data_IF_000419724760
#
_entry.id   IF_000419724760
#
_cell.length_a   1.000
_cell.length_b   1.000
_cell.length_c   1.000
_cell.angle_alpha   90.00
_cell.angle_beta   90.00
_cell.angle_gamma   90.00
#
_symmetry.space_group_name_H-M   'P 1'
#
loop_
_entity.id
_entity.type
_entity.pdbx_description
1 polymer ?
#
# COMPACT_ATOMS: atom_id res chain seq x y z
N UNK A 1 58.19 -9.11 -6.06
CA UNK A 1 57.35 -7.85 -5.93
C UNK A 1 55.79 -8.43 -5.46
N UNK A 2 55.28 -9.56 -6.03
CA UNK A 2 54.01 -10.02 -6.30
C UNK A 2 53.29 -10.43 -4.95
N UNK A 3 54.02 -10.91 -3.99
CA UNK A 3 53.94 -11.22 -2.45
C UNK A 3 53.48 -10.00 -1.60
N UNK A 4 54.17 -8.93 -2.55
CA UNK A 4 53.49 -7.64 -0.90
C UNK A 4 51.97 -7.39 -1.22
N UNK A 5 51.53 -7.45 -2.80
CA UNK A 5 49.89 -6.47 -3.30
C UNK A 5 49.16 -7.26 -2.76
N UNK A 6 49.02 -8.88 -2.30
CA UNK A 6 48.10 -9.93 -1.88
C UNK A 6 48.04 -9.31 -0.74
N UNK A 7 48.80 -8.92 -0.22
CA UNK A 7 48.55 -8.37 1.45
C UNK A 7 47.78 -7.43 2.29
N UNK A 8 48.77 -6.11 1.09
CA UNK A 8 47.86 -5.34 1.53
C UNK A 8 46.09 -5.51 0.30
N UNK A 9 45.75 -6.18 -0.70
CA UNK A 9 44.83 -6.30 -1.03
C UNK A 9 43.76 -7.23 0.04
N UNK A 10 44.28 -7.81 0.42
CA UNK A 10 43.60 -8.95 1.82
C UNK A 10 43.00 -8.05 3.04
N UNK A 11 43.97 -7.04 2.97
CA UNK A 11 43.93 -6.33 4.53
C UNK A 11 42.51 -5.18 4.16
N UNK A 12 43.02 -4.72 2.89
CA UNK A 12 41.80 -3.28 1.97
C UNK A 12 40.56 -4.14 2.47
N UNK A 13 40.28 -5.36 1.90
CA UNK A 13 39.03 -6.12 1.67
C UNK A 13 38.92 -6.99 2.78
N UNK A 14 39.10 -7.06 4.44
CA UNK A 14 39.23 -6.92 5.44
C UNK A 14 38.59 -5.61 6.22
N UNK A 15 38.88 -4.74 5.78
CA UNK A 15 38.91 -2.98 6.06
C UNK A 15 37.32 -2.50 5.85
N UNK A 16 36.98 -3.27 4.32
CA UNK A 16 35.62 -3.02 4.01
C UNK A 16 34.83 -4.34 4.38
N UNK A 17 35.16 -5.09 4.75
CA UNK A 17 34.32 -6.05 5.55
C UNK A 17 33.76 -5.80 6.98
N UNK A 18 35.32 -4.96 7.85
CA UNK A 18 34.36 -4.67 9.09
C UNK A 18 34.16 -3.26 8.96
N UNK A 19 34.13 -2.53 7.92
CA UNK A 19 33.01 -1.45 7.27
C UNK A 19 31.77 -1.68 7.10
N UNK A 20 31.76 -2.90 6.41
CA UNK A 20 30.26 -3.15 6.31
C UNK A 20 29.25 -4.01 7.29
N UNK A 21 30.38 -4.47 8.45
CA UNK A 21 29.77 -4.74 9.77
C UNK A 21 29.53 -3.69 11.06
N UNK A 22 29.22 -3.14 10.59
CA UNK A 22 29.42 -1.53 11.57
C UNK A 22 27.36 -1.44 11.40
N UNK A 23 26.53 -2.15 11.96
CA UNK A 23 25.29 -1.72 11.84
C UNK A 23 24.84 -0.75 12.63
N UNK A 24 24.33 0.30 11.02
CA UNK A 24 24.25 2.23 11.90
C UNK A 24 23.11 2.29 12.40
N UNK A 25 23.76 1.70 13.93
CA UNK A 25 22.60 2.39 14.55
C UNK A 25 21.20 3.24 14.46
N UNK A 26 20.12 3.51 14.39
CA UNK A 26 18.91 4.34 13.75
C UNK A 26 18.62 5.13 14.95
N UNK A 27 19.06 6.38 14.94
CA UNK A 27 19.09 7.45 15.94
C UNK A 27 18.03 8.53 16.04
N UNK A 28 17.24 8.36 16.67
CA UNK A 28 15.75 9.80 16.32
C UNK A 28 16.20 10.60 17.07
N UNK A 29 16.69 12.04 17.22
CA UNK A 29 16.09 13.26 17.58
C UNK A 29 14.89 13.53 17.94
N UNK A 30 14.49 13.65 19.17
CA UNK A 30 13.80 14.07 20.09
C UNK A 30 13.95 15.72 19.97
N UNK A 31 14.76 16.11 20.59
CA UNK A 31 14.96 18.00 21.02
C UNK A 31 16.65 18.04 20.62
N UNK A 32 16.95 19.11 20.81
CA UNK A 32 18.33 19.48 20.76
C UNK A 32 19.31 18.47 22.03
N UNK A 33 18.69 18.06 23.02
CA UNK A 33 19.24 17.19 23.71
C UNK A 33 19.24 15.83 24.43
N UNK A 34 17.85 15.61 23.54
CA UNK A 34 17.41 13.93 24.18
C UNK A 34 16.96 13.63 22.92
N UNK A 35 17.69 12.09 22.67
CA UNK A 35 16.98 11.38 21.26
C UNK A 35 16.86 9.72 21.75
N UNK A 36 16.29 9.11 20.52
CA UNK A 36 16.01 7.69 20.85
C UNK A 36 17.00 6.76 20.15
N UNK A 37 17.15 5.71 20.71
CA UNK A 37 18.20 4.68 19.67
C UNK A 37 17.82 3.49 19.37
N UNK A 38 16.95 2.78 18.30
CA UNK A 38 16.42 1.59 18.18
C UNK A 38 18.01 0.73 18.45
N UNK A 39 17.93 -0.08 19.30
CA UNK A 39 18.95 -1.43 19.81
C UNK A 39 18.48 -2.66 18.79
N UNK A 40 16.93 -2.73 18.66
CA UNK A 40 16.98 -4.32 17.69
C UNK A 40 15.45 -4.03 17.39
N UNK A 41 15.23 -4.43 15.85
CA UNK A 41 14.11 -5.13 15.38
C UNK A 41 14.04 -6.47 15.00
N UNK A 42 13.09 -7.60 15.64
CA UNK A 42 12.91 -8.68 15.60
C UNK A 42 11.65 -8.62 15.25
N UNK A 43 11.50 -10.20 14.40
CA UNK A 43 10.06 -10.41 14.30
C UNK A 43 10.22 -11.96 14.21
N UNK A 44 8.91 -13.12 14.67
CA UNK A 44 8.60 -13.93 14.58
C UNK A 44 7.15 -14.43 14.00
N UNK A 45 7.50 -15.60 13.51
CA UNK A 45 6.06 -16.25 12.59
C UNK A 45 5.17 -16.39 14.28
N UNK A 46 3.61 -16.27 14.26
CA UNK A 46 2.80 -16.76 15.37
C UNK A 46 1.50 -17.51 14.55
N UNK A 47 1.04 -18.43 15.58
CA UNK A 47 -0.34 -19.03 15.23
C UNK A 47 -1.16 -18.54 16.14
N UNK A 48 -0.75 -17.67 16.66
CA UNK A 48 -1.79 -17.21 18.07
C UNK A 48 -1.15 -15.80 18.48
N UNK A 49 -2.47 -14.77 18.38
CA UNK A 49 -2.56 -13.60 18.86
C UNK A 49 -2.09 -13.40 20.26
N UNK A 50 -2.70 -14.50 21.05
CA UNK A 50 -2.92 -13.83 22.47
C UNK A 50 -1.20 -14.66 23.15
N UNK A 51 -0.42 -14.75 22.60
CA UNK A 51 0.64 -15.09 23.33
C UNK A 51 1.98 -14.96 22.31
N UNK A 52 2.85 -13.89 23.25
CA UNK A 52 4.00 -13.62 22.00
C UNK A 52 5.10 -14.65 22.14
N UNK A 53 5.44 -15.45 21.07
CA UNK A 53 6.36 -17.01 20.92
C UNK A 53 7.59 -16.48 21.24
N UNK A 54 8.29 -17.79 22.09
CA UNK A 54 9.07 -17.68 23.06
C UNK A 54 10.96 -18.16 21.86
N UNK A 55 10.28 -18.32 21.00
CA UNK A 55 11.56 -18.98 20.47
C UNK A 55 11.15 -18.15 18.32
N UNK A 56 11.85 -18.60 17.42
CA UNK A 56 11.94 -18.13 15.87
C UNK A 56 11.86 -16.33 15.78
N UNK A 57 12.53 -15.25 17.11
CA UNK A 57 12.90 -13.99 16.70
C UNK A 57 14.38 -13.96 16.02
N UNK A 58 14.22 -13.65 14.93
CA UNK A 58 14.40 -13.25 14.13
C UNK A 58 14.61 -11.59 13.51
N UNK A 59 16.21 -10.95 13.38
CA UNK A 59 16.57 -9.81 12.93
C UNK A 59 15.86 -8.82 11.58
N UNK A 60 15.34 -8.24 11.71
CA UNK A 60 14.34 -7.56 10.53
C UNK A 60 15.00 -6.11 10.69
N UNK A 61 14.99 -5.58 8.82
CA UNK A 61 14.96 -4.58 9.39
C UNK A 61 13.69 -4.03 8.28
N UNK A 62 13.61 -2.89 8.69
CA UNK A 62 11.80 -1.49 8.50
C UNK A 62 12.56 -0.97 7.11
N UNK A 63 11.00 -1.07 6.11
CA UNK A 63 9.91 -2.08 6.12
C UNK A 63 10.03 -3.08 5.79
N UNK A 64 9.38 -3.94 6.33
CA UNK A 64 9.18 -5.31 6.00
C UNK A 64 7.86 -5.66 5.65
N UNK A 65 8.26 -6.37 3.97
CA UNK A 65 7.58 -7.28 3.68
C UNK A 65 7.81 -8.71 3.45
N UNK A 66 6.93 -9.46 4.15
CA UNK A 66 6.94 -11.05 4.60
C UNK A 66 7.27 -11.72 3.20
N UNK A 67 6.60 -11.87 2.21
CA UNK A 67 6.62 -12.55 1.32
C UNK A 67 8.31 -12.55 0.73
N UNK A 68 9.15 -11.55 0.86
CA UNK A 68 10.31 -11.57 0.44
C UNK A 68 11.18 -12.75 1.21
N UNK A 69 11.26 -12.89 2.54
CA UNK A 69 11.23 -13.61 3.33
C UNK A 69 11.08 -15.34 3.23
N UNK A 70 9.23 -15.24 3.37
CA UNK A 70 8.47 -16.17 3.62
C UNK A 70 7.50 -15.98 2.94
N UNK A 71 7.65 -16.55 1.54
CA UNK A 71 6.92 -16.42 -0.11
C UNK A 71 5.17 -17.25 0.54
N UNK A 72 4.86 -16.82 0.17
CA UNK A 72 3.12 -17.11 0.51
C UNK A 72 2.83 -17.27 1.25
N UNK A 73 3.20 -16.91 2.70
CA UNK A 73 2.88 -16.66 4.36
C UNK A 73 1.67 -15.55 4.66
N UNK A 74 0.66 -16.40 4.98
CA UNK A 74 -0.28 -16.08 5.31
C UNK A 74 -0.37 -16.52 7.46
N UNK A 75 -1.24 -15.17 8.09
CA UNK A 75 -1.13 -15.39 9.37
C UNK A 75 -0.61 -14.26 9.71
N UNK A 76 -0.19 -14.71 11.70
CA UNK A 76 0.50 -13.83 12.38
C UNK A 76 1.76 -13.38 12.40
N UNK A 77 1.99 -12.69 13.01
CA UNK A 77 3.57 -12.17 13.10
C UNK A 77 3.67 -11.27 13.98
N UNK A 78 4.33 -11.20 15.00
CA UNK A 78 4.79 -10.64 15.82
C UNK A 78 6.54 -9.90 15.79
N UNK A 79 6.40 -8.64 16.06
CA UNK A 79 7.46 -7.90 15.91
C UNK A 79 7.70 -7.14 17.33
N UNK A 80 9.13 -7.14 17.56
CA UNK A 80 10.01 -6.76 18.86
C UNK A 80 10.45 -5.72 18.51
N UNK A 81 10.55 -4.57 18.82
CA UNK A 81 11.10 -3.52 18.95
C UNK A 81 11.93 -2.94 20.11
N UNK A 82 12.75 -2.88 20.62
CA UNK A 82 13.82 -2.71 21.37
C UNK A 82 14.47 -1.57 21.43
N UNK A 83 14.54 -0.31 21.94
CA UNK A 83 14.53 0.41 22.30
C UNK A 83 14.63 1.74 23.61
N UNK A 84 15.75 2.64 23.96
CA UNK A 84 16.12 3.37 24.43
C UNK A 84 15.88 5.23 24.53
N UNK A 85 15.90 5.32 25.34
CA UNK A 85 16.26 6.97 25.03
C UNK A 85 17.30 7.37 26.47
N UNK A 86 18.19 8.52 25.60
CA UNK A 86 18.91 9.41 26.26
C UNK A 86 18.88 10.64 26.41
N UNK A 87 19.14 11.50 27.12
CA UNK A 87 19.25 12.96 27.52
C UNK A 87 20.75 13.44 27.97
N UNK A 88 21.48 14.12 27.52
CA UNK A 88 22.46 14.69 27.96
C UNK A 88 22.86 15.04 29.43
N UNK A 89 23.89 15.31 29.76
CA UNK A 89 24.05 14.46 31.31
C UNK A 89 23.39 15.63 32.66
N UNK A 90 22.24 16.80 31.88
CA UNK A 90 22.07 17.66 32.65
C UNK A 90 20.26 17.93 32.52
N UNK A 91 19.95 17.15 31.64
CA UNK A 91 18.63 17.09 30.71
C UNK A 91 17.50 16.11 31.21
N UNK A 92 16.51 15.85 31.67
CA UNK A 92 15.51 15.15 31.81
C UNK A 92 14.47 15.05 30.63
N UNK A 93 13.87 13.95 30.43
CA UNK A 93 12.84 13.65 28.93
C UNK A 93 12.01 14.36 29.86
N UNK A 94 11.62 15.80 29.37
CA UNK A 94 10.45 16.67 29.49
C UNK A 94 9.16 16.75 29.15
N UNK A 95 8.87 15.93 28.30
CA UNK A 95 8.44 15.59 26.82
C UNK A 95 8.34 14.55 26.52
N UNK A 96 6.42 14.31 25.65
CA UNK A 96 6.82 12.52 25.38
C UNK A 96 7.43 12.60 24.50
N UNK A 97 7.66 10.95 24.30
CA UNK A 97 8.17 10.65 22.95
C UNK A 97 6.70 10.14 21.73
N UNK A 98 6.95 10.57 20.70
CA UNK A 98 5.61 9.88 19.69
C UNK A 98 6.53 8.66 18.92
N UNK A 99 5.99 7.52 18.89
CA UNK A 99 5.99 6.54 18.00
C UNK A 99 5.06 6.59 17.14
N UNK A 100 5.66 6.60 15.73
CA UNK A 100 4.93 6.28 14.80
C UNK A 100 5.18 5.13 14.01
N UNK A 101 4.20 4.73 13.20
CA UNK A 101 4.03 3.56 12.35
C UNK A 101 3.27 3.94 11.03
N UNK A 102 4.35 4.16 10.12
CA UNK A 102 4.02 4.85 8.71
C UNK A 102 2.44 3.77 7.76
N UNK A 103 2.55 2.26 7.86
CA UNK A 103 1.48 1.37 7.94
C UNK A 103 1.95 0.38 8.31
N UNK A 104 0.23 -0.40 8.88
CA UNK A 104 0.03 -1.74 8.93
C UNK A 104 -0.98 -2.37 8.33
N UNK A 105 -0.22 -3.13 7.41
CA UNK A 105 -0.75 -4.14 6.25
C UNK A 105 -1.61 -5.13 6.96
N UNK A 106 -2.99 -4.97 6.58
CA UNK A 106 -4.46 -5.90 6.84
C UNK A 106 -4.44 -5.59 8.60
N UNK A 107 -4.38 -6.40 9.29
CA UNK A 107 -5.00 -5.35 11.19
C UNK A 107 -3.90 -5.91 12.18
N UNK A 108 -3.50 -5.20 12.96
CA UNK A 108 -2.63 -5.43 14.20
C UNK A 108 -2.89 -4.52 15.36
N UNK A 109 -2.10 -5.07 16.42
CA UNK A 109 -2.17 -4.45 17.73
C UNK A 109 -0.68 -4.09 18.37
N UNK A 110 -0.48 -3.35 19.14
CA UNK A 110 0.62 -2.09 19.67
C UNK A 110 0.51 -2.69 21.30
N UNK A 111 2.05 -3.10 21.32
CA UNK A 111 1.67 -3.01 22.72
C UNK A 111 2.99 -1.99 23.43
N UNK A 112 3.01 -1.64 24.49
CA UNK A 112 4.20 -1.41 25.38
C UNK A 112 5.07 -1.42 26.15
N UNK A 113 5.83 -1.79 26.62
CA UNK A 113 6.06 -3.00 28.10
C UNK A 113 4.96 -3.45 28.77
N UNK A 114 4.37 -4.18 27.60
CA UNK A 114 3.56 -5.06 27.44
C UNK A 114 2.02 -5.03 28.01
N UNK A 115 1.50 -2.80 28.03
CA UNK A 115 0.20 -2.91 28.00
C UNK A 115 0.10 -2.28 26.51
N UNK A 116 -1.52 -2.72 26.52
CA UNK A 116 -1.92 -2.33 25.37
C UNK A 116 -2.08 -1.10 25.01
N UNK A 117 -1.47 -0.26 24.02
CA UNK A 117 -1.46 0.91 23.48
C UNK A 117 -2.77 1.22 22.49
N UNK A 118 -2.86 0.50 21.58
CA UNK A 118 -4.47 -0.45 20.53
C UNK A 118 -4.18 -1.30 19.48
N UNK A 119 -5.31 -1.60 19.40
CA UNK A 119 -5.77 -2.59 18.70
C UNK A 119 -6.76 -2.28 17.28
N UNK A 120 -6.41 -3.35 16.41
CA UNK A 120 -8.05 -3.32 15.15
C UNK A 120 -8.93 -3.67 16.05
N UNK A 121 -10.01 -3.16 15.76
CA UNK A 121 -11.40 -3.95 15.64
C UNK A 121 -11.11 -5.08 15.44
N UNK A 122 -11.11 -5.75 14.41
CA UNK A 122 -10.92 -7.24 13.82
C UNK A 122 -9.93 -7.54 13.49
N UNK A 123 -8.77 -8.59 14.45
CA UNK A 123 -7.78 -9.28 14.38
C UNK A 123 -7.68 -10.46 14.28
N UNK A 124 -9.05 -10.99 13.94
CA UNK A 124 -9.25 -12.57 13.51
C UNK A 124 -10.21 -12.16 11.62
N UNK A 125 -10.47 -13.16 11.23
CA UNK A 125 -11.60 -12.48 9.84
C UNK A 125 -12.44 -12.79 10.39
N UNK A 126 -13.43 -11.67 9.91
CA UNK A 126 -12.33 -11.24 8.51
C UNK A 126 -11.80 -9.76 8.98
N UNK A 127 -10.64 -9.23 8.65
CA UNK A 127 -9.12 -8.26 8.87
C UNK A 127 -10.09 -7.53 8.87
N UNK A 128 -9.41 -6.18 9.57
CA UNK A 128 -9.59 -4.49 9.47
C UNK A 128 -8.92 -4.40 8.76
N UNK A 129 -8.81 -3.46 7.63
CA UNK A 129 -7.73 -2.77 7.20
C UNK A 129 -7.24 -1.73 7.23
N UNK A 130 -5.93 -1.53 7.96
CA UNK A 130 -4.74 -0.36 8.50
C UNK A 130 -3.85 0.02 7.59
N UNK A 131 -4.23 -0.23 6.19
CA UNK A 131 -2.96 -0.25 5.50
C UNK A 131 -2.99 1.20 4.83
N UNK A 132 -3.91 1.66 4.71
CA UNK A 132 -4.27 3.47 4.45
C UNK A 132 -4.06 4.61 5.87
N UNK A 133 -3.83 3.74 7.26
CA UNK A 133 -4.25 4.80 8.03
C UNK A 133 -2.77 4.28 8.63
N UNK A 134 -1.66 5.66 8.62
CA UNK A 134 -0.83 5.87 9.39
C UNK A 134 -1.41 6.10 10.80
N UNK A 135 -0.65 5.91 11.67
CA UNK A 135 -0.47 5.60 13.43
C UNK A 135 0.77 6.25 14.27
N UNK A 136 -0.03 6.87 15.23
CA UNK A 136 0.95 7.18 16.03
C UNK A 136 0.49 7.47 17.45
N UNK A 137 1.35 7.06 18.09
CA UNK A 137 0.92 7.18 19.64
C UNK A 137 2.05 7.80 20.82
N UNK A 138 1.10 9.17 21.49
CA UNK A 138 1.88 9.84 22.81
C UNK A 138 2.40 9.11 23.90
N UNK A 139 3.33 8.69 23.81
CA UNK A 139 4.00 8.09 24.83
C UNK A 139 4.59 8.85 26.17
N UNK A 140 3.82 9.08 27.31
CA UNK A 140 4.65 10.48 28.42
C UNK A 140 5.31 9.74 28.64
N UNK A 141 6.50 10.23 29.39
CA UNK A 141 7.85 10.44 30.03
C UNK A 141 7.22 9.38 31.33
N UNK A 142 6.27 9.49 31.74
CA UNK A 142 6.15 8.96 33.04
C UNK A 142 5.70 7.18 32.68
N UNK A 143 5.44 7.09 31.63
CA UNK A 143 4.99 5.54 30.98
C UNK A 143 6.30 4.38 30.55
N UNK A 144 7.67 5.78 30.21
CA UNK A 144 9.14 5.05 29.93
C UNK A 144 10.11 4.48 30.80
N UNK A 145 10.36 3.62 30.78
CA UNK A 145 11.64 3.16 31.30
C UNK A 145 13.07 4.14 31.37
N UNK A 146 13.50 4.34 32.18
CA UNK A 146 14.81 5.02 31.93
C UNK A 146 16.08 4.14 31.50
N UNK A 147 15.67 3.44 31.22
CA UNK A 147 16.62 2.52 30.40
C UNK A 147 16.03 1.80 29.05
N UNK A 148 16.17 0.39 28.99
CA UNK A 148 15.26 0.08 27.95
C UNK A 148 13.75 -0.10 28.18
N UNK A 149 13.12 0.02 26.93
CA UNK A 149 11.62 0.08 26.29
C UNK A 149 11.43 -1.08 25.01
N UNK A 150 10.19 -1.44 25.56
CA UNK A 150 10.02 -2.39 23.95
C UNK A 150 8.63 -2.13 24.10
N UNK A 151 8.63 -1.98 22.28
CA UNK A 151 7.36 -1.86 21.61
C UNK A 151 6.79 -3.24 20.91
N UNK A 152 5.77 -4.10 21.12
CA UNK A 152 5.46 -4.98 20.32
C UNK A 152 4.43 -5.11 19.55
N UNK A 153 4.42 -4.78 18.53
CA UNK A 153 3.23 -4.81 17.35
C UNK A 153 3.24 -6.58 16.81
N UNK A 154 1.77 -7.14 16.95
CA UNK A 154 1.19 -7.73 16.18
C UNK A 154 0.90 -7.37 15.01
N UNK A 155 0.58 -8.36 13.77
CA UNK A 155 0.22 -7.94 13.01
C UNK A 155 -0.42 -9.25 11.84
N UNK A 156 -1.20 -9.49 11.82
CA UNK A 156 -2.13 -10.71 10.84
C UNK A 156 -2.19 -9.90 9.74
N UNK A 157 -2.48 -10.41 8.60
CA UNK A 157 -2.47 -10.29 7.27
C UNK A 157 -1.90 -12.01 6.14
N UNK A 158 -2.46 -11.09 4.35
CA UNK A 158 -2.04 -12.14 3.81
C UNK A 158 -1.03 -11.94 2.76
N UNK A 159 -0.46 -12.84 2.00
CA UNK A 159 0.99 -12.64 1.29
C UNK A 159 0.21 -11.65 0.03
N UNK A 160 -1.12 -12.23 -0.55
CA UNK A 160 -1.80 -11.44 -1.70
C UNK A 160 -2.08 -9.98 -1.40
N UNK A 161 -1.94 -9.37 0.21
CA UNK A 161 -2.21 -8.02 0.44
C UNK A 161 -0.83 -7.38 0.45
N UNK A 162 0.67 -8.33 0.47
CA UNK A 162 1.77 -7.82 0.63
C UNK A 162 2.21 -7.26 2.07
N UNK A 163 1.40 -8.34 2.84
CA UNK A 163 1.55 -8.03 5.05
C UNK A 163 2.90 -8.13 4.92
N UNK A 164 3.12 -6.93 6.02
CA UNK A 164 4.26 -6.44 6.71
C UNK A 164 4.02 -5.59 7.85
N UNK A 165 5.39 -5.12 7.95
CA UNK A 165 4.87 -3.72 8.88
C UNK A 165 5.76 -2.60 8.16
N UNK A 166 5.00 -1.93 8.12
CA UNK A 166 5.89 -0.24 7.73
C UNK A 166 7.01 0.57 8.50
N UNK A 167 7.77 1.45 7.61
CA UNK A 167 8.62 1.93 8.79
C UNK A 167 8.15 2.73 10.24
N UNK A 168 9.27 2.73 10.87
CA UNK A 168 8.85 3.57 12.27
C UNK A 168 9.30 4.58 12.25
N UNK A 169 9.29 5.66 13.11
CA UNK A 169 9.83 6.79 13.62
C UNK A 169 9.29 7.27 14.79
N UNK A 170 10.30 7.86 15.58
CA UNK A 170 9.96 8.58 16.60
C UNK A 170 10.25 9.72 16.77
N UNK A 171 9.41 10.76 17.13
CA UNK A 171 9.69 12.05 16.61
C UNK A 171 9.01 12.69 18.16
N UNK A 172 9.28 14.08 17.96
CA UNK A 172 8.21 14.84 19.37
C UNK A 172 7.06 15.26 18.63
N UNK A 173 5.86 15.66 19.80
CA UNK A 173 4.59 16.09 19.52
C UNK A 173 4.25 17.03 17.89
N UNK A 174 4.93 17.51 18.53
CA UNK A 174 4.94 18.95 17.37
C UNK A 174 5.40 18.60 15.83
N UNK A 175 6.54 17.80 15.55
CA UNK A 175 7.02 17.28 14.33
C UNK A 175 6.34 16.01 13.70
N UNK A 176 5.69 14.96 14.61
CA UNK A 176 4.95 14.00 13.99
C UNK A 176 3.59 14.74 13.43
N UNK A 177 2.88 15.92 14.32
CA UNK A 177 1.82 16.31 13.55
C UNK A 177 1.53 16.64 12.12
N UNK A 178 3.17 17.43 11.93
CA UNK A 178 3.37 17.78 10.43
C UNK A 178 3.50 16.37 9.29
N UNK A 179 3.87 15.59 9.68
CA UNK A 179 4.56 14.01 9.59
C UNK A 179 3.00 13.21 8.96
N UNK A 180 2.78 13.39 10.02
CA UNK A 180 1.41 12.66 9.86
C UNK A 180 -0.18 13.63 8.98
N UNK A 181 0.08 14.64 8.99
CA UNK A 181 -1.06 15.31 8.43
C UNK A 181 -0.56 15.00 6.49
N UNK A 182 1.11 14.93 6.50
CA UNK A 182 1.65 14.86 5.07
C UNK A 182 0.98 13.44 5.08
N UNK A 183 1.47 12.30 5.62
CA UNK A 183 1.13 11.16 5.53
C UNK A 183 -0.87 10.52 5.33
N UNK A 184 -1.45 11.76 5.55
CA UNK A 184 -2.74 11.33 5.78
C UNK A 184 -3.27 11.62 4.29
N UNK A 185 -2.61 12.46 4.27
CA UNK A 185 -2.83 13.55 2.77
C UNK A 185 -2.09 12.60 1.29
N UNK A 186 -1.21 11.99 1.86
CA UNK A 186 -0.99 11.09 0.49
C UNK A 186 -1.82 9.57 0.62
N UNK A 187 -1.68 9.37 1.24
CA UNK A 187 -2.46 7.98 1.53
C UNK A 187 -4.11 7.88 1.42
N UNK A 188 -4.72 9.08 1.83
CA UNK A 188 -6.04 9.19 1.96
C UNK A 188 -7.02 10.39 1.19
N UNK A 189 -6.61 11.11 1.18
CA UNK A 189 -6.96 13.26 0.58
C UNK A 189 -6.67 12.78 -0.50
N UNK A 190 -5.65 12.02 -1.16
CA UNK A 190 -5.89 12.21 -3.13
C UNK A 190 -7.03 10.85 -3.30
N UNK A 191 -7.31 10.40 -2.86
CA UNK A 191 -8.30 9.04 -3.06
C UNK A 191 -9.01 9.41 -2.81
N UNK A 192 -9.88 10.35 -1.49
CA UNK A 192 -11.42 11.19 -0.99
C UNK A 192 -11.83 12.01 -2.39
N UNK A 193 -10.83 13.03 -2.58
CA UNK A 193 -10.89 14.16 -3.42
C UNK A 193 -11.13 13.54 -4.91
N UNK A 194 -9.96 12.28 -5.34
CA UNK A 194 -10.51 11.51 -6.86
C UNK A 194 -12.14 11.26 -6.79
N UNK A 195 -12.05 10.25 -5.82
CA UNK A 195 -13.77 9.84 -5.34
C UNK A 195 -14.80 10.75 -5.76
N UNK A 196 -14.41 12.12 -5.04
CA UNK A 196 -15.13 12.85 -5.28
C UNK A 196 -15.64 13.55 -7.01
N UNK A 197 -14.49 14.10 -7.59
CA UNK A 197 -14.19 14.65 -8.76
C UNK A 197 -15.11 13.75 -9.50
N UNK A 198 -14.64 11.79 -9.27
CA UNK A 198 -15.49 11.34 -10.03
C UNK A 198 -16.77 11.01 -9.77
N UNK A 199 -17.06 11.10 -8.60
CA UNK A 199 -18.64 10.93 -8.44
C UNK A 199 -19.78 12.15 -9.15
N UNK A 200 -19.16 13.55 -8.98
CA UNK A 200 -19.49 14.39 -9.59
C UNK A 200 -19.47 14.40 -11.09
N UNK A 201 -18.78 13.96 -11.83
CA UNK A 201 -18.71 13.88 -13.31
C UNK A 201 -19.29 12.49 -13.71
N UNK A 202 -19.71 11.53 -13.00
CA UNK A 202 -20.15 10.37 -13.23
C UNK A 202 -22.13 10.83 -13.19
N UNK A 203 -22.26 11.62 -12.01
CA UNK A 203 -23.54 11.78 -11.74
C UNK A 203 -23.99 12.83 -12.95
N UNK A 204 -23.16 13.94 -13.04
CA UNK A 204 -23.77 15.00 -14.76
C UNK A 204 -23.61 14.17 -16.02
N UNK A 205 -22.82 13.18 -16.04
CA UNK A 205 -23.23 11.79 -16.91
C UNK A 205 -24.35 11.49 -17.38
N UNK A 206 -24.64 11.07 -15.93
CA UNK A 206 -26.11 10.14 -15.99
C UNK A 206 -26.83 11.04 -16.19
N UNK A 207 -26.99 12.26 -15.92
CA UNK A 207 -27.85 13.22 -15.97
C UNK A 207 -27.84 13.24 -17.47
N UNK A 208 -26.85 13.83 -18.09
CA UNK A 208 -27.17 13.83 -19.58
C UNK A 208 -27.57 12.69 -20.61
N UNK A 209 -27.18 11.40 -20.08
CA UNK A 209 -27.48 10.47 -20.42
C UNK A 209 -28.71 10.02 -20.73
N UNK A 210 -29.56 10.68 -19.72
CA UNK A 210 -31.06 10.14 -19.05
C UNK A 210 -32.11 11.33 -20.02
N UNK A 211 -31.38 12.81 -20.20
CA UNK A 211 -32.02 13.78 -20.84
C UNK A 211 -31.37 13.17 -22.76
N UNK A 212 -30.46 12.95 -22.78
CA UNK A 212 -29.92 12.84 -24.01
C UNK A 212 -29.91 10.82 -24.57
N UNK A 213 -30.91 10.37 -24.17
CA UNK A 213 -30.62 8.78 -24.34
C UNK A 213 -30.15 8.51 -26.13
N UNK A 214 -29.55 8.95 -27.16
CA UNK A 214 -29.16 9.18 -28.30
C UNK A 214 -27.72 8.91 -28.41
N UNK A 215 -27.28 9.59 -27.31
CA UNK A 215 -25.63 9.35 -27.10
C UNK A 215 -24.87 8.20 -26.01
N UNK A 216 -25.45 7.06 -26.07
CA UNK A 216 -25.09 6.05 -25.55
C UNK A 216 -23.49 5.95 -24.35
N UNK A 217 -22.61 6.67 -25.32
CA UNK A 217 -21.25 7.19 -24.85
C UNK A 217 -21.28 7.68 -22.94
N UNK A 218 -22.24 8.21 -23.02
CA UNK A 218 -22.35 9.01 -21.45
C UNK A 218 -22.66 8.41 -20.63
N UNK A 219 -23.68 7.35 -20.93
CA UNK A 219 -23.62 6.40 -20.23
C UNK A 219 -22.88 5.03 -19.26
N UNK A 220 -22.41 4.40 -20.59
CA UNK A 220 -20.91 3.83 -20.27
C UNK A 220 -19.75 4.66 -19.19
N UNK A 221 -19.36 5.95 -19.59
CA UNK A 221 -18.72 6.64 -18.99
C UNK A 221 -19.06 6.77 -17.40
N UNK A 222 -20.46 7.41 -17.51
CA UNK A 222 -21.18 7.30 -15.87
C UNK A 222 -21.29 5.66 -14.96
N UNK A 223 -21.13 4.96 -15.93
CA UNK A 223 -21.31 3.47 -15.76
C UNK A 223 -19.61 3.43 -14.70
N UNK A 224 -18.74 3.44 -15.35
CA UNK A 224 -17.69 3.40 -15.38
C UNK A 224 -16.97 4.30 -14.04
N UNK A 225 -17.60 5.44 -13.99
CA UNK A 225 -17.44 6.25 -12.34
C UNK A 225 -17.89 5.63 -11.47
N UNK A 226 -19.45 4.56 -11.79
CA UNK A 226 -19.71 4.21 -10.41
C UNK A 226 -19.22 2.86 -9.93
N UNK A 227 -18.30 2.58 -10.83
CA UNK A 227 -17.75 1.58 -11.02
C UNK A 227 -16.38 1.18 -10.45
N UNK A 228 -15.77 2.60 -10.59
CA UNK A 228 -14.48 2.88 -9.75
C UNK A 228 -14.84 3.69 -8.17
N UNK A 229 -15.82 4.03 -8.07
CA UNK A 229 -16.22 4.58 -6.83
C UNK A 229 -16.40 2.91 -6.38
N UNK A 230 -16.77 2.03 -6.36
CA UNK A 230 -17.10 0.90 -5.86
C UNK A 230 -15.22 0.23 -5.66
N UNK A 231 -14.41 0.38 -6.16
CA UNK A 231 -13.36 -0.12 -6.33
C UNK A 231 -12.65 1.03 -5.45
N UNK A 232 -12.37 2.18 -5.45
CA UNK A 232 -11.88 3.49 -4.46
C UNK A 232 -12.42 2.94 -3.06
N UNK A 233 -13.92 2.50 -2.83
CA UNK A 233 -14.82 3.24 -1.45
C UNK A 233 -14.10 1.51 -0.89
N UNK A 234 -13.72 0.42 -0.91
CA UNK A 234 -12.71 -0.54 -0.46
C UNK A 234 -11.67 -0.36 -0.23
N UNK A 235 -10.64 0.38 -0.51
CA UNK A 235 -9.24 1.30 -0.40
C UNK A 235 -9.29 2.41 1.16
N UNK A 236 -10.53 3.25 0.99
CA UNK A 236 -10.87 4.01 1.73
C UNK A 236 -12.00 3.57 2.89
N UNK A 237 -12.24 2.41 2.75
CA UNK A 237 -12.58 1.78 4.14
C UNK A 237 -11.97 1.06 5.13
N UNK A 238 -12.18 1.50 6.01
CA UNK A 238 -11.12 0.49 7.41
C UNK A 238 -11.69 -1.04 7.71
N UNK A 239 -12.71 -1.04 7.41
CA UNK A 239 -13.61 -2.41 7.68
C UNK A 239 -13.94 -3.47 6.32
N UNK A 240 -13.88 -4.05 6.99
CA UNK A 240 -14.12 -5.59 5.67
C UNK A 240 -15.82 -5.85 5.80
N UNK A 241 -16.12 -5.27 6.29
CA UNK A 241 -18.10 -5.40 6.35
C UNK A 241 -18.27 -4.75 5.32
N UNK A 242 -19.05 -5.27 4.14
CA UNK A 242 -19.77 -6.34 4.28
C UNK A 242 -19.42 -7.77 4.19
N UNK A 243 -18.34 -8.09 3.48
CA UNK A 243 -17.47 -9.15 2.93
C UNK A 243 -17.30 -9.91 4.17
N UNK A 244 -17.43 -11.51 3.93
CA UNK A 244 -17.13 -12.21 5.31
C UNK A 244 -15.98 -12.79 5.38
N UNK A 245 -15.77 -12.53 4.29
CA UNK A 245 -13.85 -12.58 4.25
C UNK A 245 -13.36 -11.79 3.56
N UNK A 246 -11.40 -11.59 4.13
CA UNK A 246 -10.57 -10.24 3.21
C UNK A 246 -10.19 -11.08 2.24
N UNK A 247 -10.65 -12.27 1.69
CA UNK A 247 -10.34 -12.80 0.42
C UNK A 247 -11.62 -12.39 -0.47
N UNK A 248 -13.29 -12.79 0.05
CA UNK A 248 -13.98 -12.69 -0.42
C UNK A 248 -13.92 -10.53 -1.25
N UNK A 249 -13.38 -10.25 -0.01
CA UNK A 249 -13.59 -8.80 -0.18
C UNK A 249 -12.52 -8.19 -1.66
N UNK A 250 -11.29 -8.70 -1.31
CA UNK A 250 -10.21 -8.38 -2.73
C UNK A 250 -10.77 -9.07 -4.19
N UNK A 251 -11.48 -10.29 -4.31
CA UNK A 251 -12.02 -10.44 -5.34
C UNK A 251 -13.14 -9.90 -5.84
N UNK A 252 -14.01 -9.44 -4.93
CA UNK A 252 -14.92 -8.46 -4.98
C UNK A 252 -14.32 -6.76 -5.40
N UNK A 253 -13.46 -6.78 -4.94
CA UNK A 253 -12.62 -5.21 -5.39
C UNK A 253 -12.42 -5.56 -6.66
N UNK A 254 -11.51 -6.15 -7.05
CA UNK A 254 -10.65 -6.51 -8.36
C UNK A 254 -11.85 -6.68 -9.46
N UNK A 255 -13.30 -8.04 -9.21
CA UNK A 255 -14.56 -7.32 -9.90
C UNK A 255 -14.96 -6.29 -10.59
N UNK A 256 -14.90 -5.40 -8.87
CA UNK A 256 -15.10 -3.91 -9.58
C UNK A 256 -14.09 -3.27 -10.84
N UNK A 257 -12.69 -3.44 -10.52
CA UNK A 257 -12.04 -3.20 -11.73
C UNK A 257 -11.90 -3.92 -12.86
N UNK A 258 -11.87 -5.01 -12.95
CA UNK A 258 -12.38 -5.38 -14.42
C UNK A 258 -13.72 -4.96 -15.07
N UNK A 259 -15.05 -4.55 -14.34
CA UNK A 259 -16.21 -3.77 -14.86
C UNK A 259 -15.94 -2.54 -15.28
N UNK A 260 -14.93 -1.73 -14.33
CA UNK A 260 -14.78 -0.16 -14.54
C UNK A 260 -13.57 -0.50 -15.94
N UNK A 261 -12.86 -1.40 -15.97
CA UNK A 261 -12.11 -1.22 -17.49
C UNK A 261 -12.48 -1.28 -18.56
N UNK A 262 -13.34 -2.72 -18.37
CA UNK A 262 -14.28 -2.87 -19.37
C UNK A 262 -14.97 -1.78 -19.59
N UNK A 263 -15.92 -1.36 -19.07
CA UNK A 263 -17.02 0.08 -19.24
C UNK A 263 -16.20 1.24 -19.66
N UNK A 264 -14.87 1.38 -19.11
CA UNK A 264 -14.35 2.58 -19.37
C UNK A 264 -13.43 2.40 -21.00
N UNK A 265 -13.07 1.35 -21.65
CA UNK A 265 -12.75 1.16 -22.70
C UNK A 265 -13.60 0.65 -24.09
N UNK A 266 -15.21 0.67 -23.79
CA UNK A 266 -16.33 1.08 -24.77
C UNK A 266 -16.45 2.48 -24.97
N UNK A 267 -16.49 3.00 -23.73
CA UNK A 267 -16.88 4.64 -23.31
C UNK A 267 -15.89 4.97 -24.65
N UNK A 268 -14.84 4.54 -24.15
CA UNK A 268 -12.74 5.47 -25.25
C UNK A 268 -13.31 5.24 -26.60
N UNK A 269 -13.69 3.54 -27.14
CA UNK A 269 -13.99 3.47 -28.35
C UNK A 269 -15.08 3.84 -29.22
N UNK A 270 -15.88 4.26 -28.23
CA UNK A 270 -17.26 4.89 -28.79
C UNK A 270 -17.23 6.62 -28.86
N UNK A 271 -16.71 7.09 -27.83
CA UNK A 271 -16.13 8.56 -28.34
C UNK A 271 -15.37 8.91 -29.07
N UNK A 272 -14.67 7.81 -29.68
CA UNK A 272 -13.57 7.54 -30.84
C UNK A 272 -14.99 7.35 -32.60
N UNK A 273 -16.08 7.44 -32.21
CA UNK A 273 -17.09 7.17 -33.15
C UNK A 273 -17.03 5.15 -34.04
N UNK A 274 -15.86 4.06 -33.07
CA UNK A 274 -15.60 2.84 -33.25
C UNK A 274 -16.33 2.39 -32.65
N UNK A 275 -16.93 1.26 -33.57
CA UNK A 275 -17.80 -0.19 -33.26
C UNK A 275 -17.10 -1.32 -33.04
N UNK A 276 -16.78 -2.08 -31.99
CA UNK A 276 -16.78 -3.19 -32.60
C UNK A 276 -17.63 -4.48 -31.50
N UNK A 277 -18.58 -4.66 -32.11
CA UNK A 277 -19.48 -5.46 -31.43
C UNK A 277 -18.92 -6.72 -31.07
N UNK A 278 -18.82 -7.70 -31.94
CA UNK A 278 -18.35 -9.03 -31.36
C UNK A 278 -17.29 -9.32 -30.50
N UNK A 279 -15.80 -7.96 -31.31
CA UNK A 279 -15.18 -7.95 -29.80
C UNK A 279 -15.55 -7.25 -28.27
N UNK A 280 -16.48 -6.54 -28.58
CA UNK A 280 -17.14 -6.37 -27.28
C UNK A 280 -17.44 -7.11 -26.13
N UNK A 281 -18.54 -7.71 -27.05
CA UNK A 281 -19.32 -9.05 -26.26
C UNK A 281 -18.47 -10.54 -26.18
N UNK A 282 -17.47 -10.61 -27.17
CA UNK A 282 -16.44 -11.38 -26.62
C UNK A 282 -15.48 -11.14 -25.18
N UNK A 283 -15.41 -9.92 -25.31
CA UNK A 283 -14.64 -10.01 -23.77
C UNK A 283 -15.72 -9.73 -22.68
N UNK A 284 -16.69 -8.99 -22.62
CA UNK A 284 -17.80 -9.24 -21.95
C UNK A 284 -17.78 -10.50 -21.47
N UNK A 285 -18.11 -11.42 -22.40
CA UNK A 285 -18.56 -12.65 -21.98
C UNK A 285 -17.66 -13.52 -20.93
N UNK A 286 -16.10 -12.92 -21.91
CA UNK A 286 -14.76 -14.09 -21.24
C UNK A 286 -14.11 -13.18 -19.49
N UNK A 287 -15.10 -11.64 -19.26
CA UNK A 287 -14.96 -11.28 -18.47
C UNK A 287 -15.64 -11.82 -17.44
N UNK A 288 -16.80 -12.42 -17.44
CA UNK A 288 -17.63 -12.53 -17.14
C UNK A 288 -16.99 -14.11 -15.71
N UNK A 289 -17.35 -15.03 -17.48
CA UNK A 289 -15.81 -16.01 -16.51
C UNK A 289 -14.34 -16.37 -16.07
N UNK A 290 -13.99 -15.24 -16.54
CA UNK A 290 -12.66 -14.33 -15.32
C UNK A 290 -13.10 -14.09 -14.50
N UNK A 291 -14.69 -13.16 -14.01
CA UNK A 291 -14.77 -12.63 -12.28
C UNK A 291 -15.18 -14.12 -11.84
N UNK A 292 -15.96 -15.22 -12.36
CA UNK A 292 -15.99 -16.21 -11.71
C UNK A 292 -15.31 -17.17 -11.29
N UNK A 293 -14.00 -17.29 -12.59
CA UNK A 293 -12.91 -17.83 -11.91
C UNK A 293 -12.22 -17.23 -10.68
N UNK A 294 -12.34 -16.35 -10.25
CA UNK A 294 -11.73 -14.99 -9.68
C UNK A 294 -12.32 -15.52 -7.95
N UNK A 295 -13.69 -15.83 -7.50
CA UNK A 295 -14.55 -16.40 -6.58
C UNK A 295 -13.90 -17.91 -6.31
N UNK A 296 -13.04 -18.81 -7.45
CA UNK A 296 -12.99 -20.04 -7.28
C UNK A 296 -11.77 -19.99 -6.61
N UNK A 297 -10.98 -19.10 -7.01
CA UNK A 297 -9.43 -19.05 -6.08
C UNK A 297 -9.28 -19.14 -5.06
N UNK A 298 -8.33 -20.23 -4.52
CA UNK A 298 -8.44 -20.67 -3.00
C UNK A 298 -6.70 -19.75 -2.92
N UNK A 299 -6.76 -19.25 -1.82
CA UNK A 299 -5.66 -18.54 -1.32
C UNK A 299 -4.58 -18.64 -1.28
N UNK A 300 -3.68 -19.80 -1.25
CA UNK A 300 -3.06 -20.14 -1.88
C UNK A 300 -2.33 -19.51 -3.23
N UNK A 301 -2.90 -19.49 -3.96
CA UNK A 301 -3.12 -19.06 -5.50
C UNK A 301 -3.32 -17.58 -5.77
N UNK A 302 -3.64 -16.81 -4.33
CA UNK A 302 -4.68 -15.63 -4.87
C UNK A 302 -3.91 -14.38 -5.22
N UNK A 303 -2.55 -14.79 -4.88
CA UNK A 303 -1.77 -13.62 -4.93
C UNK A 303 -1.02 -13.84 -6.59
N UNK A 304 -1.08 -14.84 -7.16
CA UNK A 304 -0.48 -14.81 -8.25
C UNK A 304 -1.99 -14.59 -9.31
N UNK A 305 -3.29 -15.32 -9.15
CA UNK A 305 -4.25 -15.10 -9.90
C UNK A 305 -4.63 -13.47 -9.78
N UNK A 306 -4.74 -13.15 -8.62
CA UNK A 306 -5.50 -12.21 -7.95
C UNK A 306 -4.05 -10.60 -9.24
N UNK A 307 -3.21 -11.22 -8.97
CA UNK A 307 -2.15 -9.95 -9.47
C UNK A 307 -1.98 -10.35 -11.63
N UNK A 308 -2.35 -11.33 -11.77
CA UNK A 308 -2.14 -12.09 -13.13
C UNK A 308 -2.95 -11.06 -13.91
N UNK A 309 -4.56 -11.06 -13.27
CA UNK A 309 -5.89 -10.49 -13.63
C UNK A 309 -5.44 -9.17 -13.46
N UNK A 310 -5.13 -8.73 -12.78
CA UNK A 310 -5.15 -6.82 -12.59
C UNK A 310 -4.08 -6.33 -13.54
N UNK A 311 -2.98 -7.21 -13.68
CA UNK A 311 -1.82 -6.80 -15.01
C UNK A 311 -2.54 -7.21 -16.32
N UNK A 312 -3.40 -7.95 -16.75
CA UNK A 312 -4.13 -8.53 -18.13
C UNK A 312 -4.74 -6.97 -18.14
N UNK A 313 -5.62 -6.90 -17.30
CA UNK A 313 -6.65 -5.99 -17.69
C UNK A 313 -6.34 -4.29 -17.51
N UNK A 314 -4.91 -4.55 -16.70
CA UNK A 314 -4.16 -3.07 -16.90
C UNK A 314 -3.72 -3.32 -18.22
N UNK A 315 -3.39 -3.91 -18.88
CA UNK A 315 -2.96 -4.17 -20.30
C UNK A 315 -3.59 -3.86 -21.20
N UNK A 316 -4.91 -4.56 -21.24
CA UNK A 316 -6.08 -3.88 -21.98
C UNK A 316 -6.00 -2.56 -21.75
N UNK A 317 -6.40 -1.97 -21.28
CA UNK A 317 -6.14 -0.09 -21.44
C UNK A 317 -5.55 0.26 -22.03
N UNK A 318 -4.13 -0.42 -21.97
CA UNK A 318 -2.80 0.24 -22.32
C UNK A 318 -2.76 -0.17 -23.82
N UNK A 319 -3.32 -1.07 -23.89
CA UNK A 319 -3.48 -1.88 -26.35
C UNK A 319 -4.97 -0.52 -25.87
N UNK A 320 -5.52 -0.28 -25.78
CA UNK A 320 -6.60 1.08 -25.91
C UNK A 320 -5.87 1.92 -25.93
N UNK A 321 -5.56 2.44 -25.33
CA UNK A 321 -4.53 3.71 -25.66
C UNK A 321 -3.89 3.91 -26.56
N UNK A 322 -2.77 2.78 -27.07
CA UNK A 322 -2.31 2.84 -28.24
C UNK A 322 -3.05 2.59 -29.80
N UNK A 323 -4.38 2.29 -29.23
CA UNK A 323 -5.49 1.94 -30.48
C UNK A 323 -5.69 3.46 -30.64
N UNK A 324 -5.92 3.84 -29.89
CA UNK A 324 -6.50 5.48 -29.99
C UNK A 324 -5.59 6.30 -30.00
N UNK A 325 -4.42 6.68 -30.05
CA UNK A 325 -3.18 7.24 -30.18
C UNK A 325 -2.88 6.81 -31.61
N UNK A 326 -3.29 6.08 -32.11
CA UNK A 326 -2.74 5.67 -34.10
C UNK A 326 -4.28 6.35 -34.56
N UNK A 327 -5.24 6.50 -33.84
CA UNK A 327 -6.55 6.89 -34.61
C UNK A 327 -6.73 8.31 -34.59
N UNK A 328 -6.32 8.62 -33.43
CA UNK A 328 -5.64 10.37 -33.69
C UNK A 328 -4.71 10.83 -34.73
N UNK A 329 -3.70 10.05 -35.40
CA UNK A 329 -2.92 10.37 -35.85
C UNK A 329 -3.60 10.67 -37.26
N UNK A 330 -4.25 9.44 -37.41
CA UNK A 330 -5.15 8.83 -38.50
C UNK A 330 -6.14 10.10 -39.08
N UNK A 331 -7.18 10.28 -38.03
CA UNK A 331 -8.56 11.14 -38.23
C UNK A 331 -8.54 12.72 -37.87
N UNK A 332 -7.09 13.36 -37.27
CA UNK A 332 -7.27 14.44 -37.14
C UNK A 332 -8.08 15.12 -36.45
N UNK A 333 -9.40 14.42 -35.49
CA UNK A 333 -10.36 15.29 -34.79
C UNK A 333 -9.06 16.12 -33.88
N UNK A 334 -9.51 17.54 -33.24
CA UNK A 334 -8.79 18.01 -32.04
C UNK A 334 -9.35 17.00 -30.96
N UNK A 335 -10.81 16.80 -30.78
CA UNK A 335 -11.26 15.80 -29.22
C UNK A 335 -10.40 14.82 -29.10
N UNK A 336 -10.37 14.09 -30.08
CA UNK A 336 -9.15 12.81 -29.58
C UNK A 336 -7.79 12.98 -28.97
N UNK A 337 -7.32 14.16 -30.13
CA UNK A 337 -5.76 14.73 -29.14
C UNK A 337 -6.11 15.30 -28.03
N UNK A 338 -7.00 15.78 -27.23
CA UNK A 338 -7.04 16.09 -26.16
C UNK A 338 -7.52 15.40 -25.06
N UNK A 339 -7.78 13.76 -25.76
CA UNK A 339 -8.37 12.62 -24.99
C UNK A 339 -6.85 12.10 -24.84
N UNK A 340 -6.40 11.90 -25.94
CA UNK A 340 -4.80 11.32 -25.61
C UNK A 340 -4.03 12.26 -24.55
N UNK A 341 -4.13 13.28 -25.05
CA UNK A 341 -3.11 14.33 -24.22
C UNK A 341 -3.54 14.18 -22.61
N UNK A 342 -4.92 13.84 -22.35
CA UNK A 342 -5.16 13.61 -20.77
C UNK A 342 -4.61 12.12 -20.26
N UNK A 343 -4.87 11.13 -21.29
CA UNK A 343 -4.57 10.04 -20.75
C UNK A 343 -3.09 9.64 -20.97
N UNK A 344 -2.22 10.03 -21.71
CA UNK A 344 -0.69 10.09 -21.18
C UNK A 344 -0.34 10.85 -20.43
N UNK A 345 -1.27 12.04 -19.49
CA UNK A 345 -0.74 12.57 -18.56
C UNK A 345 -0.77 11.69 -17.39
N UNK A 346 -2.17 11.09 -17.30
CA UNK A 346 -2.64 10.36 -16.27
C UNK A 346 -1.49 8.70 -16.35
N UNK A 347 -1.06 8.44 -17.37
CA UNK A 347 -0.18 7.31 -17.77
C UNK A 347 0.96 7.76 -16.98
N UNK A 348 1.72 9.25 -17.44
CA UNK A 348 2.99 9.50 -16.72
C UNK A 348 2.86 10.17 -14.74
N UNK A 349 1.61 10.10 -14.68
CA UNK A 349 1.88 10.37 -13.24
C UNK A 349 1.52 8.68 -12.62
N UNK A 350 1.24 8.00 -13.35
CA UNK A 350 1.30 6.16 -12.77
C UNK A 350 2.68 5.94 -12.71
N UNK A 351 3.51 6.64 -13.70
CA UNK A 351 4.73 5.64 -13.99
C UNK A 351 5.50 6.33 -12.93
N UNK A 352 5.47 7.77 -12.60
CA UNK A 352 6.16 9.02 -11.32
C UNK A 352 5.91 7.93 -10.00
N UNK A 353 4.52 7.62 -9.69
CA UNK A 353 4.07 6.97 -8.64
C UNK A 353 4.66 5.75 -8.16
N UNK A 354 4.81 4.88 -9.48
CA UNK A 354 6.02 3.42 -9.73
C UNK A 354 7.00 3.66 -9.11
N UNK A 355 7.87 4.81 -9.89
CA UNK A 355 9.17 5.02 -9.05
C UNK A 355 9.53 5.39 -8.20
N UNK A 356 8.42 6.03 -7.67
CA UNK A 356 8.45 6.64 -5.94
C UNK A 356 8.57 5.37 -5.18
N UNK A 357 7.30 4.28 -5.30
CA UNK A 357 7.47 3.12 -4.69
C UNK A 357 8.21 1.88 -4.77
N UNK A 358 9.17 2.24 -6.00
CA UNK A 358 10.59 1.66 -6.38
C UNK A 358 11.18 1.80 -5.34
N UNK A 359 11.50 3.32 -5.01
CA UNK A 359 12.71 3.65 -4.31
C UNK A 359 12.42 4.02 -3.04
N UNK A 360 11.35 3.91 -2.40
CA UNK A 360 11.16 4.21 -1.12
C UNK A 360 10.99 2.58 -0.47
N UNK A 361 11.28 1.32 -1.53
CA UNK A 361 11.13 0.05 -0.87
C UNK A 361 13.15 -0.14 -0.40
N UNK A 362 13.80 0.76 -1.13
CA UNK A 362 15.05 0.72 -1.13
C UNK A 362 16.05 1.90 -0.32
N UNK A 363 15.20 2.28 0.52
CA UNK A 363 15.52 3.52 1.74
C UNK A 363 14.78 3.26 2.52
#
# INVERSE_FOLDING_TARGET
MMRSWLKYAFGICLLICAWQSYAQQIVYPINQHCNVRVLSISSAKTASQNKSPETGWENVKLPDVWDIRWKNYNGGVWYKIDWEWFCEREHSLNQPIVFALDYLNSAGAVYLNKDLLWASQHLQEPLSKSWNMPRYWILPASGLKPGKNQILVYVNGYAFQNAGLGKITFNNVHENIKHHQKSLWNKRTLFEINAILSATLGILCLVIWLFIRRDNSFGWFALSCLLWLLFISQFLTTETYPYPTTLAAAQANLSFFILYILCFSVYLLRFADRRFPVLEESLFVFSIAVIVGIFFTPLDYAKIVLGTVFLSYASLLVVVYFYLAYLSYKTQKTELYLLIFCLTLIGLFACVDVVRLGNAETA
#
